data_IF_054217256955
#
_entry.id   IF_054217256955
#
_cell.length_a   1.000
_cell.length_b   1.000
_cell.length_c   1.000
_cell.angle_alpha   90.00
_cell.angle_beta   90.00
_cell.angle_gamma   90.00
#
_symmetry.space_group_name_H-M   'P 1'
#
loop_
_entity.id
_entity.type
_entity.pdbx_description
1 polymer ?
#
# COMPACT_ATOMS: atom_id res chain seq x y z
N UNK A 1 -15.24 -3.93 -16.61
CA UNK A 1 -14.06 -4.36 -16.39
C UNK A 1 -12.94 -3.21 -16.64
N UNK A 2 -12.26 -2.34 -15.98
CA UNK A 2 -11.12 -1.48 -16.23
C UNK A 2 -9.67 -2.46 -16.91
N UNK A 3 -9.51 -2.51 -18.02
CA UNK A 3 -8.32 -2.70 -18.71
C UNK A 3 -6.68 -2.12 -17.92
N UNK A 4 -6.24 -2.33 -16.91
CA UNK A 4 -5.42 -1.89 -16.45
C UNK A 4 -4.14 -2.03 -17.76
N UNK A 5 -3.95 -1.45 -18.60
CA UNK A 5 -2.61 -1.26 -19.72
C UNK A 5 -1.73 -0.15 -19.11
N UNK A 6 -1.87 0.30 -18.19
CA UNK A 6 -1.26 1.22 -17.20
C UNK A 6 -0.51 0.69 -15.98
N UNK A 7 0.85 1.30 -15.84
CA UNK A 7 1.68 0.99 -14.69
C UNK A 7 1.27 2.11 -13.77
N UNK A 8 1.31 1.42 -12.20
CA UNK A 8 0.82 1.95 -11.52
C UNK A 8 1.58 2.19 -10.28
N UNK A 9 1.41 3.23 -9.38
CA UNK A 9 2.85 3.21 -8.40
C UNK A 9 1.80 3.80 -7.38
N UNK A 10 1.83 2.21 -6.12
CA UNK A 10 1.16 2.09 -5.04
C UNK A 10 2.61 1.64 -4.02
N UNK A 11 2.18 1.75 -2.40
CA UNK A 11 3.07 1.37 -1.53
C UNK A 11 2.53 0.05 -0.98
N UNK A 12 3.76 -0.81 -0.69
CA UNK A 12 3.21 -2.67 -0.18
C UNK A 12 2.73 -2.04 1.13
N UNK A 13 2.02 -2.32 1.75
CA UNK A 13 1.12 -2.18 2.90
C UNK A 13 1.47 -3.24 3.77
N UNK A 14 0.71 -4.88 3.17
CA UNK A 14 0.94 -6.08 3.87
C UNK A 14 1.76 -7.34 2.56
N UNK A 15 2.61 -7.68 3.75
CA UNK A 15 3.56 -8.70 2.97
C UNK A 15 2.93 -10.44 3.04
N UNK A 16 3.27 -10.97 2.13
CA UNK A 16 2.78 -12.76 2.34
C UNK A 16 2.75 -13.35 3.61
N UNK A 17 1.68 -13.89 4.25
CA UNK A 17 1.30 -14.20 5.52
C UNK A 17 1.23 -13.33 6.75
N UNK A 18 1.31 -11.88 6.22
CA UNK A 18 0.77 -11.01 7.57
C UNK A 18 -0.90 -10.71 7.77
N UNK A 19 -1.21 -11.13 8.85
CA UNK A 19 -2.62 -10.07 8.82
C UNK A 19 -2.59 -8.79 9.11
N UNK A 20 -3.17 -8.27 7.57
CA UNK A 20 -3.71 -6.97 7.70
C UNK A 20 -4.72 -6.27 8.29
N UNK A 21 -5.25 -5.35 9.01
CA UNK A 21 -6.58 -4.62 9.44
C UNK A 21 -6.10 -3.43 9.15
N UNK A 22 -7.92 -2.55 8.82
CA UNK A 22 -7.67 -0.89 9.33
C UNK A 22 -8.48 -1.11 10.78
N UNK A 23 -8.67 0.24 11.29
CA UNK A 23 -9.19 -0.02 12.85
C UNK A 23 -8.72 1.64 12.64
N UNK A 24 -10.62 2.61 12.68
CA UNK A 24 -10.83 4.03 12.59
C UNK A 24 -9.63 4.55 11.93
N UNK A 25 -9.29 3.97 10.33
CA UNK A 25 -8.08 4.30 9.77
C UNK A 25 -7.01 4.03 10.11
N UNK A 26 -6.41 3.75 11.29
CA UNK A 26 -5.05 3.17 11.03
C UNK A 26 -5.06 1.74 10.72
N UNK A 27 -3.68 1.57 10.34
CA UNK A 27 -3.71 0.11 9.65
C UNK A 27 -3.09 -0.48 10.55
N UNK A 28 -3.39 -1.93 10.88
CA UNK A 28 -2.77 -2.91 11.89
C UNK A 28 -1.95 -3.74 10.88
N UNK A 29 -0.66 -4.05 11.60
CA UNK A 29 0.23 -5.68 10.70
C UNK A 29 0.26 -6.56 11.37
N UNK A 30 -0.01 -7.67 11.77
CA UNK A 30 0.01 -8.67 12.75
C UNK A 30 -0.29 -7.66 14.75
N UNK A 31 -1.57 -7.26 14.20
CA UNK A 31 -2.05 -6.52 15.46
C UNK A 31 -1.27 -5.34 15.76
N UNK A 32 -0.15 -5.21 15.13
CA UNK A 32 0.41 -4.04 15.69
C UNK A 32 0.57 -2.76 14.77
N UNK A 33 0.21 -1.55 15.27
CA UNK A 33 -0.28 -0.67 14.38
C UNK A 33 0.80 -0.04 13.30
N UNK A 34 1.04 0.30 12.14
CA UNK A 34 1.74 0.32 11.46
C UNK A 34 2.13 2.15 11.45
N UNK A 35 2.92 2.22 11.90
CA UNK A 35 3.65 4.17 11.78
C UNK A 35 3.87 4.84 10.06
N UNK A 36 2.56 5.25 9.61
CA UNK A 36 2.28 6.22 8.15
C UNK A 36 3.10 7.73 8.39
N UNK A 37 4.06 7.54 8.28
CA UNK A 37 4.57 9.35 8.24
C UNK A 37 4.80 9.87 7.18
N UNK A 38 4.14 9.21 5.80
CA UNK A 38 4.09 9.57 4.80
C UNK A 38 2.81 9.93 3.97
N UNK A 39 1.47 9.46 4.31
CA UNK A 39 0.32 9.91 4.48
C UNK A 39 -0.35 10.99 5.34
N UNK A 40 -0.93 12.24 4.50
CA UNK A 40 -1.21 13.27 4.81
C UNK A 40 -2.85 13.10 5.39
N UNK A 41 -3.38 12.08 4.90
CA UNK A 41 -4.78 12.33 5.27
C UNK A 41 -5.22 10.89 5.74
N UNK A 42 -5.82 10.55 6.50
CA UNK A 42 -6.31 9.64 7.26
C UNK A 42 -7.98 9.18 6.48
N UNK A 43 -8.46 7.83 6.16
CA UNK A 43 -9.68 7.45 5.85
C UNK A 43 -9.87 6.91 7.23
N UNK A 44 -11.32 7.50 7.80
CA UNK A 44 -12.15 6.59 9.19
C UNK A 44 -12.90 5.31 8.03
N UNK A 45 -11.99 4.08 7.89
CA UNK A 45 -12.63 2.86 8.02
C UNK A 45 -12.44 2.05 8.64
N UNK A 46 -13.09 0.95 8.68
CA UNK A 46 -13.06 -0.24 9.69
C UNK A 46 -12.90 -2.32 8.80
N UNK A 47 -11.98 -2.80 8.73
CA UNK A 47 -11.75 -4.15 8.18
C UNK A 47 -11.25 -5.34 9.25
N UNK A 48 -12.06 -6.45 8.89
CA UNK A 48 -11.59 -7.16 9.74
C UNK A 48 -10.47 -7.73 9.42
N UNK A 49 -9.24 -8.64 9.82
CA UNK A 49 -8.09 -8.97 9.26
C UNK A 49 -7.87 -9.85 8.04
N UNK A 50 -7.50 -9.71 7.41
CA UNK A 50 -7.55 -10.13 6.49
C UNK A 50 -5.92 -10.84 6.54
N UNK A 51 -5.62 -11.59 5.94
CA UNK A 51 -4.06 -12.68 5.71
C UNK A 51 -3.79 -12.67 4.10
N UNK A 52 -2.60 -11.87 4.35
CA UNK A 52 -1.94 -12.06 2.61
C UNK A 52 -1.36 -13.28 2.58
N UNK A 53 -2.35 -13.59 1.24
CA UNK A 53 -2.03 -15.10 0.60
C UNK A 53 -0.55 -14.67 0.08
N UNK A 54 0.30 -16.32 -0.17
CA UNK A 54 1.35 -16.49 -0.01
C UNK A 54 1.74 -15.63 -1.94
N UNK A 55 2.95 -14.94 -1.88
CA UNK A 55 3.29 -14.66 -3.32
C UNK A 55 2.53 -13.86 -4.19
N UNK A 56 1.67 -12.95 -2.78
CA UNK A 56 1.49 -11.88 -3.29
C UNK A 56 0.92 -10.68 -2.00
N UNK A 57 0.93 -9.15 -2.43
CA UNK A 57 0.40 -8.49 -1.23
C UNK A 57 -0.40 -7.52 -1.61
N UNK A 58 -0.66 -6.93 -0.51
CA UNK A 58 -1.75 -5.43 -0.28
C UNK A 58 -1.16 -4.28 -0.36
N UNK A 59 -1.38 -3.35 -1.19
CA UNK A 59 -0.90 -2.02 -1.88
C UNK A 59 -2.30 -1.42 -1.54
N UNK A 60 -1.41 -0.43 -0.91
CA UNK A 60 -2.74 1.60 -0.61
C UNK A 60 -1.88 2.63 -1.29
N UNK A 61 -2.29 3.26 -1.94
CA UNK A 61 -2.17 4.76 -2.23
C UNK A 61 -1.72 5.36 -1.08
N UNK A 62 -0.48 6.33 -1.13
CA UNK A 62 -0.27 7.12 -0.19
C UNK A 62 -1.67 8.24 -0.08
N UNK A 63 -2.15 8.60 -1.01
CA UNK A 63 -3.41 9.70 -0.71
C UNK A 63 -4.74 8.38 -0.90
N UNK A 64 -5.11 8.65 0.62
CA UNK A 64 -5.84 7.04 1.22
C UNK A 64 -7.27 7.49 0.53
N UNK A 65 -7.96 8.59 0.11
CA UNK A 65 -9.25 9.20 0.50
C UNK A 65 -9.41 9.05 -1.65
N UNK A 66 -8.61 9.18 -2.46
CA UNK A 66 -8.84 8.92 -3.91
C UNK A 66 -8.35 7.73 -4.55
N UNK A 67 -7.46 7.16 -3.73
CA UNK A 67 -7.00 6.08 -4.62
C UNK A 67 -7.79 4.84 -4.94
N UNK A 68 -8.14 4.42 -6.15
CA UNK A 68 -8.00 3.14 -6.63
C UNK A 68 -6.78 1.84 -5.91
N UNK A 69 -6.95 1.27 -5.40
CA UNK A 69 -5.92 0.68 -4.92
C UNK A 69 -6.44 -1.34 -4.42
N UNK A 70 -5.91 -1.65 -3.31
CA UNK A 70 -6.17 -3.21 -2.84
C UNK A 70 -7.68 -3.30 -2.14
N UNK A 71 -8.00 -1.66 -1.43
CA UNK A 71 -9.57 -1.96 -0.80
C UNK A 71 -10.53 -2.28 -2.01
N UNK A 72 -9.73 -1.87 -2.96
CA UNK A 72 -11.42 -1.96 -4.64
C UNK A 72 -10.73 -3.38 -5.41
N UNK A 73 -9.99 -3.68 -5.64
CA UNK A 73 -9.41 -4.76 -6.38
C UNK A 73 -8.56 -5.98 -5.92
N UNK A 74 -8.72 -5.99 -3.87
CA UNK A 74 -7.67 -6.91 -3.38
C UNK A 74 -6.44 -7.63 -3.75
N UNK A 75 -5.33 -8.45 -3.69
CA UNK A 75 -4.37 -8.17 -3.72
C UNK A 75 -3.64 -8.49 -4.57
N UNK A 76 -2.39 -7.85 -4.87
CA UNK A 76 -1.54 -8.02 -6.15
C UNK A 76 -0.56 -9.13 -6.41
N UNK A 77 -0.56 -10.08 -7.29
CA UNK A 77 0.03 -11.28 -7.56
C UNK A 77 2.07 -10.68 -7.36
N UNK A 78 2.83 -11.36 -6.81
CA UNK A 78 4.25 -11.19 -7.00
C UNK A 78 4.65 -11.21 -8.41
N UNK A 79 4.24 -11.82 -9.69
CA UNK A 79 4.53 -11.76 -10.66
C UNK A 79 3.89 -10.11 -11.38
N UNK A 80 2.85 -9.48 -10.61
CA UNK A 80 2.52 -8.20 -11.29
C UNK A 80 2.98 -6.48 -11.02
N UNK A 81 4.70 -7.09 -10.05
CA UNK A 81 5.17 -5.91 -9.21
C UNK A 81 6.08 -5.93 -10.61
N UNK A 82 6.75 -4.58 -10.84
CA UNK A 82 7.80 -5.06 -12.05
C UNK A 82 8.81 -4.47 -11.38
N UNK A 83 8.88 -3.50 -10.63
CA UNK A 83 9.89 -2.98 -10.09
C UNK A 83 9.53 -2.16 -8.11
N UNK A 84 11.02 -1.68 -7.59
CA UNK A 84 10.71 -1.18 -6.84
C UNK A 84 11.31 0.64 -6.65
N UNK A 85 10.86 1.16 -6.41
CA UNK A 85 11.33 2.45 -6.70
C UNK A 85 12.21 2.76 -5.13
N UNK A 86 13.42 3.23 -5.51
CA UNK A 86 14.42 3.47 -4.27
C UNK A 86 15.16 5.06 -4.17
N UNK A 87 14.79 5.53 -5.23
CA UNK A 87 15.65 6.99 -4.88
C UNK A 87 14.36 8.23 -5.83
N UNK A 88 14.96 9.17 -4.96
CA UNK A 88 14.23 10.37 -5.45
C UNK A 88 15.16 11.43 -6.16
N UNK A 89 14.92 11.40 -7.44
CA UNK A 89 15.80 12.92 -8.10
C UNK A 89 15.45 14.24 -7.72
N UNK A 90 14.23 14.17 -7.74
CA UNK A 90 13.73 15.57 -8.09
C UNK A 90 12.42 16.12 -6.57
N UNK A 91 12.60 17.15 -6.16
CA UNK A 91 13.27 18.16 -6.32
C UNK A 91 14.55 18.33 -5.70
N UNK A 92 15.28 18.84 -6.50
CA UNK A 92 17.16 18.37 -5.75
C UNK A 92 17.18 18.70 -4.48
N UNK A 93 16.62 19.53 -3.74
CA UNK A 93 16.91 19.69 -2.02
C UNK A 93 15.92 18.87 -1.78
N UNK A 94 15.09 17.78 -2.36
CA UNK A 94 15.07 16.39 -1.61
C UNK A 94 15.15 15.26 -2.26
N UNK A 95 16.36 15.55 -2.91
CA UNK A 95 17.24 14.10 -3.33
C UNK A 95 17.61 13.25 -2.47
N UNK A 96 17.67 11.81 -2.70
CA UNK A 96 17.95 11.11 -1.38
C UNK A 96 17.29 9.66 -1.79
N UNK A 97 17.11 8.68 -0.90
CA UNK A 97 16.93 7.06 -0.94
C UNK A 97 15.04 7.62 -0.55
N UNK A 98 13.92 6.35 -1.09
CA UNK A 98 13.08 6.20 -0.91
C UNK A 98 13.01 5.13 0.30
N UNK A 99 12.45 5.76 1.63
CA UNK A 99 11.94 4.62 2.46
C UNK A 99 10.82 4.37 2.81
#
# INVERSE_FOLDING_TARGET
>A
KQNFQEILIKRVIGLPGEAVEIQGGTVYINHQPLEENYIKNRVQSQSQPITVPPNSYLVLGDNRTTSYDSLDWGFVPRLNIRGKISKRFWPLQRMGEIR
#
